data_IF_500858952728
#
_entry.id   IF_500858952728
#
_cell.length_a   1.000
_cell.length_b   1.000
_cell.length_c   1.000
_cell.angle_alpha   90.00
_cell.angle_beta   90.00
_cell.angle_gamma   90.00
#
_symmetry.space_group_name_H-M   'P 1'
#
loop_
_entity.id
_entity.type
_entity.pdbx_description
1 polymer ?
#
# COMPACT_ATOMS: atom_id res chain seq x y z
N UNK A 1 28.82 -52.36 -2.30
CA UNK A 1 28.79 -52.23 -3.71
C UNK A 1 27.99 -50.85 -3.95
N UNK A 2 28.79 -50.08 -4.44
CA UNK A 2 27.87 -48.93 -4.32
C UNK A 2 27.64 -48.95 -6.27
N UNK A 3 26.50 -49.14 -6.55
CA UNK A 3 26.28 -48.69 -8.35
C UNK A 3 26.01 -47.14 -8.43
N UNK A 4 27.34 -46.50 -8.68
CA UNK A 4 27.09 -45.73 -9.40
C UNK A 4 26.31 -45.16 -11.04
N UNK A 5 25.31 -44.73 -10.42
CA UNK A 5 24.18 -43.85 -11.53
C UNK A 5 24.79 -42.85 -12.73
N UNK A 6 25.74 -43.99 -13.34
CA UNK A 6 25.77 -43.00 -14.55
C UNK A 6 25.14 -43.29 -15.90
N UNK A 7 23.96 -42.90 -15.92
CA UNK A 7 23.00 -42.69 -16.97
C UNK A 7 23.78 -42.15 -17.75
N UNK A 8 23.65 -43.14 -19.27
CA UNK A 8 24.17 -42.51 -20.52
C UNK A 8 23.64 -41.21 -21.21
N UNK A 9 24.57 -40.19 -20.98
CA UNK A 9 24.49 -39.16 -21.55
C UNK A 9 23.55 -38.76 -22.49
N UNK A 10 23.42 -39.76 -23.80
CA UNK A 10 22.34 -39.62 -24.53
C UNK A 10 20.45 -39.70 -24.08
N UNK A 11 20.70 -40.82 -23.02
CA UNK A 11 18.85 -40.43 -21.83
C UNK A 11 18.88 -39.28 -21.23
N UNK A 12 19.89 -38.50 -21.16
CA UNK A 12 20.16 -37.25 -20.17
C UNK A 12 19.55 -36.26 -21.25
N UNK A 13 19.91 -36.26 -22.59
CA UNK A 13 19.46 -35.59 -23.26
C UNK A 13 18.25 -35.41 -24.11
N UNK A 14 18.04 -36.89 -24.21
CA UNK A 14 16.43 -37.29 -24.53
C UNK A 14 15.40 -36.75 -23.94
N UNK A 15 15.40 -36.62 -22.47
CA UNK A 15 14.88 -36.23 -21.10
C UNK A 15 14.83 -34.58 -21.25
N UNK A 16 16.05 -34.00 -21.50
CA UNK A 16 15.59 -32.42 -21.54
C UNK A 16 14.95 -32.13 -22.67
N UNK A 17 15.18 -32.96 -24.29
CA UNK A 17 14.30 -32.15 -25.10
C UNK A 17 13.07 -32.67 -24.53
N UNK A 18 12.35 -33.12 -23.94
CA UNK A 18 11.07 -33.32 -24.29
C UNK A 18 10.51 -32.89 -22.82
N UNK A 19 11.06 -32.08 -21.71
CA UNK A 19 11.34 -30.81 -20.95
C UNK A 19 10.90 -29.70 -21.64
N UNK A 20 11.68 -29.62 -22.63
CA UNK A 20 11.40 -28.14 -23.54
C UNK A 20 10.33 -28.12 -24.38
N UNK A 21 10.14 -29.35 -25.14
CA UNK A 21 9.19 -29.09 -25.54
C UNK A 21 7.75 -29.19 -25.11
N UNK A 22 7.70 -29.73 -23.65
CA UNK A 22 6.39 -29.59 -23.28
C UNK A 22 6.59 -28.47 -22.66
N UNK A 23 7.35 -27.43 -21.87
CA UNK A 23 7.30 -26.19 -22.11
C UNK A 23 6.81 -25.12 -22.92
N UNK A 24 7.16 -25.96 -24.00
CA UNK A 24 6.37 -24.82 -25.52
C UNK A 24 5.58 -25.35 -25.91
N UNK A 25 5.08 -26.67 -25.87
CA UNK A 25 3.65 -26.44 -25.89
C UNK A 25 2.89 -25.87 -24.88
N UNK A 26 2.77 -25.65 -23.45
CA UNK A 26 2.27 -25.33 -22.35
C UNK A 26 2.24 -23.46 -22.48
N UNK A 27 3.51 -22.92 -22.82
CA UNK A 27 3.82 -21.42 -23.77
C UNK A 27 3.09 -21.14 -24.97
N UNK A 28 2.73 -21.82 -26.37
CA UNK A 28 2.03 -21.54 -27.27
C UNK A 28 0.25 -21.82 -26.62
N UNK A 29 0.38 -22.80 -25.90
CA UNK A 29 -1.61 -22.78 -25.75
C UNK A 29 -1.84 -21.83 -25.16
N UNK A 30 -0.81 -21.40 -23.96
CA UNK A 30 -1.45 -19.71 -23.19
C UNK A 30 -1.56 -18.67 -24.12
N UNK A 31 -0.79 -18.77 -24.92
CA UNK A 31 -0.62 -17.64 -25.98
C UNK A 31 -1.45 -17.52 -27.06
N UNK A 32 -1.79 -18.64 -27.07
CA UNK A 32 -3.10 -19.04 -28.42
C UNK A 32 -4.56 -18.81 -27.78
N UNK A 33 -4.29 -18.59 -26.62
CA UNK A 33 -5.72 -18.63 -26.20
C UNK A 33 -6.29 -17.39 -25.85
N UNK A 34 -6.47 -16.49 -26.65
CA UNK A 34 -6.89 -14.92 -26.71
C UNK A 34 -7.78 -14.36 -25.43
N UNK A 35 -8.50 -15.95 -24.63
CA UNK A 35 -9.76 -15.36 -23.73
C UNK A 35 -8.55 -15.64 -22.67
N UNK A 36 -8.08 -16.42 -22.30
CA UNK A 36 -7.00 -16.10 -21.04
C UNK A 36 -6.36 -15.48 -20.56
N UNK A 37 -5.74 -15.01 -22.14
CA UNK A 37 -4.99 -13.50 -22.18
C UNK A 37 -5.43 -12.47 -21.54
N UNK A 38 -6.52 -12.13 -22.01
CA UNK A 38 -7.34 -11.09 -21.67
C UNK A 38 -7.71 -11.14 -20.59
N UNK A 39 -7.76 -12.52 -19.76
CA UNK A 39 -8.26 -12.36 -17.99
C UNK A 39 -6.91 -12.24 -17.62
N UNK A 40 -5.64 -12.24 -18.08
CA UNK A 40 -4.75 -12.69 -17.04
C UNK A 40 -4.13 -11.43 -17.23
N UNK A 41 -4.11 -10.22 -18.08
CA UNK A 41 -3.25 -8.93 -18.50
C UNK A 41 -4.68 -8.26 -18.30
N UNK A 42 -5.80 -8.30 -18.28
CA UNK A 42 -6.73 -7.44 -18.45
C UNK A 42 -7.38 -7.19 -16.41
N UNK A 43 -7.49 -8.47 -15.97
CA UNK A 43 -7.98 -8.16 -14.96
C UNK A 43 -7.15 -7.25 -13.98
N UNK A 44 -5.90 -7.47 -13.83
CA UNK A 44 -4.67 -6.92 -13.16
C UNK A 44 -4.85 -5.29 -13.28
N UNK A 45 -4.58 -4.81 -14.50
CA UNK A 45 -4.46 -3.60 -14.71
C UNK A 45 -6.23 -3.03 -14.65
N UNK A 46 -7.21 -3.84 -14.23
CA UNK A 46 -8.15 -3.07 -14.07
C UNK A 46 -8.55 -2.82 -12.16
N UNK A 47 -7.78 -3.51 -11.93
CA UNK A 47 -7.90 -3.80 -10.58
C UNK A 47 -6.83 -2.78 -9.52
N UNK A 48 -5.71 -2.69 -10.71
CA UNK A 48 -5.01 -1.64 -9.81
C UNK A 48 -5.35 -0.01 -9.91
N UNK A 49 -6.11 -0.01 -11.49
CA UNK A 49 -6.44 1.02 -11.64
C UNK A 49 -7.91 1.44 -10.86
N UNK A 50 -8.70 0.45 -10.43
CA UNK A 50 -9.86 0.62 -9.58
C UNK A 50 -9.26 0.68 -7.86
N UNK A 51 -8.60 0.15 -7.56
CA UNK A 51 -7.63 0.19 -6.18
C UNK A 51 -7.05 1.21 -5.96
N UNK A 52 -6.15 2.05 -6.79
CA UNK A 52 -5.41 2.93 -7.31
C UNK A 52 -5.93 4.12 -7.20
N UNK A 53 -7.54 4.11 -7.64
CA UNK A 53 -7.77 5.25 -7.62
C UNK A 53 -9.08 5.48 -6.79
N UNK A 54 -9.59 4.35 -6.46
CA UNK A 54 -11.05 4.25 -5.71
C UNK A 54 -10.25 4.34 -3.92
N UNK A 55 -8.88 3.98 -3.79
CA UNK A 55 -8.60 4.00 -2.03
C UNK A 55 -7.92 5.18 -2.37
N UNK A 56 -8.53 6.57 -2.60
CA UNK A 56 -7.56 7.82 -2.06
C UNK A 56 -8.56 7.71 -0.78
N UNK A 57 -7.20 7.65 -0.01
CA UNK A 57 -7.23 7.43 1.78
C UNK A 57 -6.91 9.03 1.71
N UNK A 58 -6.60 10.17 1.01
CA UNK A 58 -6.06 11.28 0.88
C UNK A 58 -7.40 11.78 2.18
N UNK A 59 -7.16 12.14 3.25
CA UNK A 59 -8.48 12.71 3.78
C UNK A 59 -7.98 13.97 4.03
N UNK A 60 -9.01 14.79 2.68
CA UNK A 60 -8.74 16.35 2.52
C UNK A 60 -10.30 16.36 3.36
N UNK A 61 -10.83 18.07 3.18
CA UNK A 61 -11.72 18.48 3.71
C UNK A 61 -12.23 17.89 5.31
N UNK A 62 -10.94 17.65 6.47
CA UNK A 62 -10.82 17.27 7.62
C UNK A 62 -11.86 19.01 8.40
N UNK A 63 -13.33 18.27 8.90
CA UNK A 63 -13.71 19.03 9.81
C UNK A 63 -13.32 19.44 11.13
N UNK A 64 -12.59 20.59 11.34
CA UNK A 64 -12.21 20.97 12.41
C UNK A 64 -13.08 22.51 13.19
N UNK A 65 -13.16 22.63 14.01
CA UNK A 65 -13.31 23.04 15.14
C UNK A 65 -12.17 23.44 16.34
N UNK A 66 -12.38 24.85 16.73
CA UNK A 66 -11.71 25.17 17.81
C UNK A 66 -12.33 25.62 19.52
N UNK A 67 -11.84 25.46 20.22
CA UNK A 67 -12.15 25.94 21.59
C UNK A 67 -11.13 26.33 22.43
N UNK A 68 -11.53 27.39 22.45
CA UNK A 68 -10.28 28.86 23.17
C UNK A 68 -11.56 29.42 24.07
N UNK A 69 -10.93 28.90 25.79
CA UNK A 69 -11.61 29.76 26.73
C UNK A 69 -10.81 31.02 27.05
N UNK A 70 -9.43 31.16 26.34
CA UNK A 70 -9.32 32.60 26.24
C UNK A 70 -8.30 33.14 25.21
N UNK A 71 -8.85 33.52 24.36
CA UNK A 71 -8.00 33.95 22.85
C UNK A 71 -6.84 34.85 23.57
N UNK A 72 -5.56 34.42 23.05
CA UNK A 72 -4.39 35.15 22.64
C UNK A 72 -3.70 34.96 21.53
N UNK A 73 -2.98 35.69 21.48
CA UNK A 73 -2.37 35.70 20.09
C UNK A 73 -1.44 34.36 19.52
N UNK A 74 -1.10 33.67 20.53
CA UNK A 74 -0.52 32.68 20.03
C UNK A 74 -1.48 31.44 19.66
N UNK A 75 -2.45 31.38 20.55
CA UNK A 75 -3.57 30.63 19.96
C UNK A 75 -4.43 30.88 18.85
N UNK A 76 -4.76 31.99 18.41
CA UNK A 76 -5.46 32.45 16.85
C UNK A 76 -4.14 32.42 16.39
N UNK A 77 -2.64 32.75 16.34
CA UNK A 77 -1.92 32.04 15.48
C UNK A 77 -2.31 30.81 15.16
N UNK A 78 -1.78 29.70 16.09
CA UNK A 78 -2.06 28.37 15.53
C UNK A 78 -3.32 27.83 15.15
N UNK A 79 -4.47 28.50 15.45
CA UNK A 79 -5.79 27.96 14.88
C UNK A 79 -5.76 28.78 13.25
N UNK A 80 -5.32 29.93 13.13
CA UNK A 80 -5.04 30.30 11.52
C UNK A 80 -4.44 29.50 10.83
N UNK A 81 -3.24 29.20 10.74
CA UNK A 81 -2.12 28.46 10.82
C UNK A 81 -3.07 27.00 10.38
N UNK A 82 -3.19 26.19 11.04
CA UNK A 82 -4.60 25.35 10.72
C UNK A 82 -6.05 25.48 9.89
N UNK A 83 -6.52 26.72 10.21
CA UNK A 83 -7.54 26.49 8.61
C UNK A 83 -7.13 27.11 7.98
N UNK A 84 -5.80 27.92 7.31
CA UNK A 84 -5.01 28.23 6.38
C UNK A 84 -4.73 26.71 5.24
N UNK A 85 -4.42 25.61 6.30
CA UNK A 85 -4.06 24.60 5.47
C UNK A 85 -5.24 23.91 4.79
N UNK A 86 -4.81 23.78 3.23
CA UNK A 86 -6.12 22.97 2.32
C UNK A 86 -6.39 21.14 2.81
N UNK A 87 -5.80 20.81 3.50
CA UNK A 87 -6.75 19.46 4.24
C UNK A 87 -7.58 19.83 5.43
N UNK A 88 -7.46 20.83 5.89
CA UNK A 88 -8.89 21.23 6.68
C UNK A 88 -9.45 21.81 6.46
N UNK A 89 -10.87 21.86 6.86
CA UNK A 89 -12.39 22.76 6.65
C UNK A 89 -12.38 22.98 7.61
N UNK A 90 -12.50 24.45 7.73
CA UNK A 90 -12.96 25.05 9.69
C UNK A 90 -14.66 25.26 9.28
N UNK A 91 -14.82 24.39 11.12
CA UNK A 91 -16.28 24.85 11.12
C UNK A 91 -16.57 25.67 12.07
N UNK A 92 -15.95 26.38 12.40
CA UNK A 92 -15.93 27.85 13.29
C UNK A 92 -15.50 27.29 15.13
N UNK A 93 -15.61 28.13 15.71
CA UNK A 93 -15.50 28.36 17.02
C UNK A 93 -16.45 27.66 18.24
N UNK A 94 -16.43 26.88 18.44
CA UNK A 94 -17.33 25.63 19.65
C UNK A 94 -17.61 26.69 21.06
N UNK A 95 -18.25 26.73 21.68
CA UNK A 95 -19.24 27.67 22.54
C UNK A 95 -18.50 26.58 24.01
N UNK A 96 -18.90 25.20 23.57
CA UNK A 96 -18.52 24.33 24.90
C UNK A 96 -17.75 23.18 24.05
N UNK A 97 -17.26 22.53 25.30
CA UNK A 97 -16.85 21.01 25.08
C UNK A 97 -18.40 20.05 24.23
N UNK A 98 -19.19 20.32 25.77
CA UNK A 98 -20.85 19.36 25.27
C UNK A 98 -20.67 19.53 23.50
N UNK A 99 -20.82 20.80 23.36
CA UNK A 99 -21.19 21.28 21.58
C UNK A 99 -20.25 20.38 20.82
N UNK A 100 -18.91 20.51 20.79
CA UNK A 100 -17.91 19.30 20.46
C UNK A 100 -18.12 18.12 20.36
N UNK A 101 -18.41 17.45 21.14
CA UNK A 101 -18.94 16.09 21.15
C UNK A 101 -19.96 15.81 20.34
N UNK A 102 -21.15 16.75 20.42
CA UNK A 102 -22.20 16.34 19.76
C UNK A 102 -22.02 16.29 18.75
N UNK A 103 -21.38 17.66 18.06
CA UNK A 103 -20.85 17.49 16.49
C UNK A 103 -19.89 16.48 15.98
N UNK A 104 -18.75 16.09 16.93
CA UNK A 104 -18.56 14.29 16.34
C UNK A 104 -19.09 13.59 16.39
N UNK A 105 -20.31 13.29 17.39
CA UNK A 105 -21.15 12.41 17.55
C UNK A 105 -22.38 11.94 16.13
N UNK A 106 -22.56 13.04 15.95
CA UNK A 106 -23.42 13.48 14.59
C UNK A 106 -22.63 13.66 13.06
N UNK A 107 -20.92 13.21 13.14
CA UNK A 107 -20.39 13.25 11.82
C UNK A 107 -19.90 14.43 11.49
N UNK A 108 -20.35 15.45 11.78
CA UNK A 108 -20.36 16.81 11.63
C UNK A 108 -18.72 17.73 11.83
N UNK A 109 -18.17 16.66 12.66
CA UNK A 109 -16.83 17.42 12.91
C UNK A 109 -16.11 16.19 13.25
N UNK A 110 -14.89 16.24 12.51
CA UNK A 110 -13.61 15.39 12.58
C UNK A 110 -12.61 15.59 13.41
N UNK A 111 -12.18 16.80 13.88
CA UNK A 111 -10.81 17.07 14.68
C UNK A 111 -11.78 18.22 15.42
N UNK A 112 -11.27 17.90 16.76
CA UNK A 112 -11.46 18.85 17.86
C UNK A 112 -9.95 19.71 18.24
N UNK A 113 -10.08 20.49 18.21
CA UNK A 113 -8.36 21.34 18.89
C UNK A 113 -9.31 22.08 20.34
N UNK A 114 -8.77 21.96 21.23
CA UNK A 114 -8.75 22.53 22.67
C UNK A 114 -7.66 22.71 22.84
N UNK A 115 -7.82 24.40 23.66
CA UNK A 115 -6.52 24.63 24.29
C UNK A 115 -6.95 24.87 25.67
N UNK A 116 -5.85 24.85 26.00
CA UNK A 116 -5.61 25.36 28.01
C UNK A 116 -6.28 26.59 27.73
N UNK A 117 -6.80 27.46 29.08
CA UNK A 117 -7.06 28.59 29.58
C UNK A 117 -5.68 29.18 29.79
N UNK A 118 -5.48 30.55 29.71
CA UNK A 118 -4.21 31.47 30.07
C UNK A 118 -2.90 30.22 28.84
N UNK A 119 -3.17 30.52 28.01
CA UNK A 119 -2.29 29.52 27.17
C UNK A 119 -1.19 30.20 26.83
N UNK A 120 -1.32 31.26 26.72
CA UNK A 120 -0.12 32.10 26.49
C UNK A 120 1.06 32.39 27.94
N UNK A 121 0.47 32.79 28.55
CA UNK A 121 0.73 33.15 30.15
C UNK A 121 1.69 31.92 30.33
N UNK A 122 0.94 30.68 30.67
CA UNK A 122 1.27 29.62 31.14
C UNK A 122 2.79 28.90 30.02
N UNK A 123 2.94 29.38 28.77
CA UNK A 123 3.92 29.05 27.91
C UNK A 123 5.32 29.85 28.08
N UNK A 124 5.06 31.26 28.83
CA UNK A 124 6.03 32.16 28.93
C UNK A 124 6.29 32.04 30.25
N UNK A 125 5.43 31.44 31.09
CA UNK A 125 5.84 31.49 32.78
C UNK A 125 6.79 30.19 32.85
N UNK A 126 5.93 29.14 32.68
CA UNK A 126 6.62 27.65 33.11
C UNK A 126 6.93 27.23 31.91
N UNK A 127 7.31 27.74 30.31
CA UNK A 127 7.64 26.96 29.01
C UNK A 127 6.84 25.97 28.43
N UNK A 128 5.62 25.94 29.08
CA UNK A 128 4.19 24.23 28.68
C UNK A 128 3.32 24.96 28.50
N UNK A 129 2.61 24.81 27.35
CA UNK A 129 1.20 24.91 27.76
C UNK A 129 0.38 23.63 26.91
N UNK A 130 -0.43 23.09 27.23
CA UNK A 130 -0.90 22.00 26.89
C UNK A 130 -2.39 21.94 25.05
N UNK A 131 -1.57 21.76 23.86
CA UNK A 131 -3.33 21.21 23.34
C UNK A 131 -4.19 20.17 23.03
N UNK A 132 -4.87 19.98 23.48
CA UNK A 132 -5.82 18.96 22.93
C UNK A 132 -6.16 18.45 21.97
N UNK A 133 -6.17 17.59 21.50
CA UNK A 133 -6.58 17.08 19.71
C UNK A 133 -7.71 16.13 19.92
N UNK A 134 -8.81 16.30 20.14
CA UNK A 134 -10.01 15.05 20.34
C UNK A 134 -9.92 14.93 18.41
N UNK A 135 -10.03 13.66 18.25
CA UNK A 135 -10.40 12.92 16.88
C UNK A 135 -11.57 12.14 17.10
N UNK A 136 -12.58 11.83 15.90
CA UNK A 136 -13.39 11.55 15.69
C UNK A 136 -13.25 9.81 15.63
N UNK A 137 -13.68 8.76 16.78
CA UNK A 137 -13.29 7.86 16.58
C UNK A 137 -14.14 7.24 15.28
N UNK A 138 -14.90 7.33 15.45
CA UNK A 138 -15.71 6.70 14.40
C UNK A 138 -15.13 6.35 13.01
N UNK A 139 -13.93 6.88 12.23
CA UNK A 139 -13.36 6.77 11.26
C UNK A 139 -12.20 6.77 11.74
N UNK A 140 -11.33 5.49 12.46
CA UNK A 140 -10.03 5.84 13.38
C UNK A 140 -8.94 5.93 12.25
N UNK A 141 -8.84 6.03 10.85
CA UNK A 141 -8.01 6.44 10.34
C UNK A 141 -8.17 7.52 9.76
N UNK A 142 -9.73 8.09 9.07
CA UNK A 142 -9.26 9.40 9.57
C UNK A 142 -9.00 10.61 10.39
N UNK A 143 -9.70 10.16 11.70
CA UNK A 143 -9.70 10.65 13.03
C UNK A 143 -7.94 10.42 13.22
N UNK A 144 -7.18 9.71 12.98
CA UNK A 144 -5.49 9.75 13.26
C UNK A 144 -4.67 10.20 12.64
N UNK A 145 -5.46 10.45 11.26
CA UNK A 145 -4.56 11.18 10.37
C UNK A 145 -5.27 13.10 10.67
N UNK A 146 -5.84 13.02 10.96
CA UNK A 146 -6.34 14.48 11.41
C UNK A 146 -5.26 15.18 12.27
N UNK A 147 -5.32 14.13 13.18
CA UNK A 147 -4.50 14.40 14.84
C UNK A 147 -2.84 14.61 14.49
N UNK A 148 -2.19 13.49 12.94
CA UNK A 148 -0.86 13.64 13.18
C UNK A 148 -0.16 14.77 12.16
N UNK A 149 -1.73 15.68 11.59
CA UNK A 149 -1.77 16.87 10.73
C UNK A 149 -1.42 18.26 11.58
N UNK A 150 -2.62 18.37 12.62
CA UNK A 150 -2.57 19.20 13.28
C UNK A 150 -1.56 19.11 14.39
N UNK A 151 -1.15 18.43 15.09
CA UNK A 151 0.37 17.71 15.46
C UNK A 151 1.24 18.59 14.39
N UNK A 152 2.08 18.28 13.43
CA UNK A 152 2.41 18.67 12.24
C UNK A 152 2.39 20.23 12.60
N UNK A 153 1.53 20.73 12.90
CA UNK A 153 1.10 22.16 11.94
C UNK A 153 1.51 22.70 13.57
N UNK A 154 0.99 22.63 14.41
CA UNK A 154 1.68 23.07 16.07
C UNK A 154 2.79 23.03 16.31
N UNK A 155 3.91 21.64 15.83
CA UNK A 155 4.91 21.63 16.30
C UNK A 155 5.82 22.77 14.79
N UNK A 156 5.25 22.77 13.61
CA UNK A 156 5.85 23.64 12.85
C UNK A 156 5.80 25.42 13.54
N UNK A 157 4.45 25.51 13.59
CA UNK A 157 3.64 27.34 14.53
C UNK A 157 5.19 27.33 15.86
N UNK A 158 4.95 26.04 16.66
CA UNK A 158 6.53 26.37 17.78
C UNK A 158 7.60 26.65 17.48
N UNK A 159 8.38 25.81 16.42
CA UNK A 159 9.65 26.24 15.75
C UNK A 159 9.65 27.07 15.15
N UNK A 160 8.74 28.33 14.34
CA UNK A 160 8.64 29.24 13.84
C UNK A 160 8.53 30.35 14.49
N UNK A 161 8.06 30.11 15.86
CA UNK A 161 8.02 31.14 17.33
C UNK A 161 9.16 31.00 18.27
N UNK A 162 9.03 30.11 17.90
CA UNK A 162 10.92 29.57 19.46
C UNK A 162 11.74 30.75 19.63
N UNK A 163 11.94 31.08 18.37
CA UNK A 163 13.22 32.53 18.16
C UNK A 163 12.73 33.91 18.53
N UNK A 164 10.98 34.10 18.57
CA UNK A 164 10.48 35.28 19.10
C UNK A 164 10.14 35.46 20.80
N UNK A 165 10.00 34.11 21.25
CA UNK A 165 9.57 33.54 23.00
C UNK A 165 10.70 33.45 23.54
N UNK A 166 12.23 33.51 23.14
CA UNK A 166 13.48 33.40 24.04
C UNK A 166 13.32 31.98 25.63
N UNK A 167 12.74 31.19 24.77
CA UNK A 167 12.45 29.57 25.71
C UNK A 167 13.81 29.18 25.69
N UNK A 168 14.32 29.20 26.90
CA UNK A 168 15.54 28.39 27.39
C UNK A 168 16.04 27.02 27.09
N UNK A 169 15.22 26.24 26.72
CA UNK A 169 15.08 25.09 26.16
C UNK A 169 14.28 24.48 25.16
N UNK A 170 14.98 24.53 24.44
CA UNK A 170 15.07 23.85 22.41
C UNK A 170 14.92 22.50 22.83
N UNK A 171 14.09 21.67 22.51
CA UNK A 171 13.42 20.27 22.59
C UNK A 171 13.57 20.44 20.88
N UNK A 172 13.93 20.36 19.85
CA UNK A 172 13.80 20.05 18.39
C UNK A 172 13.40 18.39 18.52
N UNK A 173 11.98 18.58 18.37
CA UNK A 173 11.55 16.92 17.97
C UNK A 173 11.27 17.58 16.37
N UNK A 174 12.27 16.88 15.91
CA UNK A 174 12.09 16.61 14.04
C UNK A 174 11.80 15.37 13.66
N UNK A 175 10.33 15.68 13.41
CA UNK A 175 9.51 14.79 12.66
C UNK A 175 9.50 14.64 11.35
N UNK A 176 11.08 13.66 11.15
CA UNK A 176 10.81 13.24 9.50
C UNK A 176 10.38 12.19 9.71
N UNK A 177 9.37 12.40 8.46
CA UNK A 177 8.47 10.80 7.64
C UNK A 177 9.83 10.83 6.63
N UNK A 178 10.15 9.23 6.80
CA UNK A 178 10.93 9.24 5.82
C UNK A 178 10.85 8.72 4.73
N UNK A 179 9.42 7.86 4.51
CA UNK A 179 9.33 6.99 3.62
C UNK A 179 7.73 7.42 2.64
N UNK A 180 7.17 8.70 3.28
CA UNK A 180 5.87 8.82 2.84
C UNK A 180 6.04 10.57 3.41
N UNK A 181 6.74 11.39 3.32
CA UNK A 181 6.20 12.56 3.17
C UNK A 181 5.06 13.70 2.92
N UNK A 182 4.66 12.95 1.79
CA UNK A 182 3.30 13.72 1.24
C UNK A 182 2.19 13.19 1.84
N UNK A 183 2.26 11.93 2.94
CA UNK A 183 1.13 11.16 3.76
C UNK A 183 -0.13 10.49 2.51
N UNK A 184 0.66 10.21 1.12
CA UNK A 184 0.14 9.65 0.20
C UNK A 184 -0.51 8.45 0.32
N UNK A 185 -1.85 7.70 0.46
CA UNK A 185 -2.30 6.87 0.94
C UNK A 185 -1.96 5.13 0.07
N UNK A 186 -2.13 5.60 -1.73
CA UNK A 186 -1.09 5.17 -2.66
C UNK A 186 -0.16 4.54 -2.62
N UNK A 187 1.11 5.04 -1.53
CA UNK A 187 2.42 4.69 -0.95
C UNK A 187 2.45 3.93 -0.54
N UNK A 188 1.16 3.27 0.54
CA UNK A 188 1.06 2.33 1.10
C UNK A 188 0.14 1.13 1.12
N UNK A 189 -0.77 1.55 -0.03
CA UNK A 189 -1.82 0.22 -0.51
C UNK A 189 -1.61 -0.46 -1.62
N UNK A 190 -0.78 0.71 -2.45
CA UNK A 190 -0.42 -0.24 -4.09
C UNK A 190 0.38 -1.05 -3.73
N UNK A 191 1.77 -1.30 -3.33
CA UNK A 191 2.19 -2.29 -3.13
C UNK A 191 1.72 -3.86 -2.41
N UNK A 192 0.33 -3.26 -1.68
CA UNK A 192 0.00 -4.22 -0.72
C UNK A 192 -0.76 -4.70 -1.99
N UNK A 193 -1.61 -4.07 -2.99
CA UNK A 193 -2.44 -4.33 -3.46
C UNK A 193 -1.82 -4.99 -5.30
N UNK A 194 -0.87 -4.48 -5.19
CA UNK A 194 -0.19 -5.56 -6.00
C UNK A 194 0.67 -6.95 -6.01
N UNK A 195 1.08 -7.32 -4.26
CA UNK A 195 1.21 -8.58 -3.68
C UNK A 195 -0.26 -9.12 -3.86
N UNK A 196 -1.28 -8.80 -3.94
CA UNK A 196 -2.65 -9.27 -3.54
C UNK A 196 -3.01 -10.28 -4.77
N UNK A 197 -3.16 -9.07 -6.06
CA UNK A 197 -3.34 -8.95 -7.22
C UNK A 197 -2.60 -10.37 -7.91
N UNK A 198 -0.74 -10.08 -7.99
CA UNK A 198 -0.19 -11.17 -8.36
C UNK A 198 -0.67 -12.69 -7.31
N UNK A 199 -1.13 -12.78 -6.52
CA UNK A 199 -1.56 -14.04 -5.57
C UNK A 199 -2.26 -14.55 -6.36
N UNK A 200 -4.05 -13.24 -6.67
CA UNK A 200 -4.82 -14.19 -7.41
C UNK A 200 -4.75 -14.83 -8.32
N UNK A 201 -4.12 -14.07 -9.44
CA UNK A 201 -3.51 -14.19 -10.77
C UNK A 201 -3.25 -15.94 -10.33
N UNK A 202 -1.77 -15.99 -10.18
CA UNK A 202 -1.15 -16.75 -9.60
C UNK A 202 -2.22 -18.60 -9.36
N UNK A 203 -2.68 -18.28 -8.46
CA UNK A 203 -4.00 -19.03 -7.83
C UNK A 203 -5.26 -19.44 -9.14
N UNK A 204 -5.59 -18.37 -9.69
CA UNK A 204 -6.29 -18.31 -10.87
C UNK A 204 -5.75 -19.62 -11.94
N UNK A 205 -4.55 -18.98 -12.39
CA UNK A 205 -3.43 -19.68 -13.62
C UNK A 205 -3.33 -21.10 -13.07
N UNK A 206 -2.65 -21.44 -12.32
CA UNK A 206 -2.89 -22.86 -11.45
C UNK A 206 -3.89 -23.48 -11.84
N UNK A 207 -4.94 -23.05 -11.25
CA UNK A 207 -6.44 -23.84 -10.98
C UNK A 207 -7.05 -23.81 -12.48
N UNK A 208 -6.84 -23.11 -13.71
CA UNK A 208 -7.39 -23.33 -14.88
C UNK A 208 -6.85 -24.13 -15.18
N UNK A 209 -5.31 -24.40 -15.19
CA UNK A 209 -4.12 -24.97 -15.88
C UNK A 209 -4.86 -26.53 -15.55
N UNK A 210 -5.31 -26.67 -14.41
CA UNK A 210 -5.59 -28.13 -13.78
C UNK A 210 -7.19 -28.33 -14.33
N UNK A 211 -7.80 -27.86 -14.12
CA UNK A 211 -9.24 -28.09 -14.93
C UNK A 211 -9.21 -28.44 -16.01
N UNK A 212 -8.52 -27.69 -17.18
CA UNK A 212 -8.44 -28.22 -18.11
C UNK A 212 -8.19 -29.23 -18.76
N UNK A 213 -6.76 -29.61 -18.00
CA UNK A 213 -6.34 -31.15 -18.58
C UNK A 213 -7.54 -32.24 -18.03
N UNK A 214 -8.23 -31.85 -16.75
CA UNK A 214 -9.01 -33.08 -16.52
C UNK A 214 -10.52 -32.54 -17.48
N UNK A 215 -11.09 -31.61 -18.00
CA UNK A 215 -11.83 -31.41 -19.09
C UNK A 215 -11.61 -32.20 -20.25
N UNK A 216 -10.64 -31.66 -20.79
CA UNK A 216 -9.84 -32.68 -21.93
C UNK A 216 -9.49 -34.22 -21.96
N UNK A 217 -9.71 -34.46 -20.88
CA UNK A 217 -9.57 -36.03 -20.41
C UNK A 217 -7.59 -35.98 -20.70
N UNK A 218 -6.61 -35.17 -20.91
CA UNK A 218 -5.35 -35.45 -21.11
C UNK A 218 -5.02 -35.63 -19.68
N UNK A 219 -5.37 -35.61 -18.40
CA UNK A 219 -4.93 -35.94 -17.06
C UNK A 219 -4.35 -37.16 -17.20
N UNK A 220 -5.21 -38.15 -17.78
CA UNK A 220 -4.92 -39.64 -17.72
C UNK A 220 -3.90 -40.16 -19.00
N UNK A 221 -3.47 -38.97 -20.06
CA UNK A 221 -2.61 -39.40 -20.93
C UNK A 221 -1.45 -39.36 -19.97
N UNK A 222 -1.12 -37.85 -19.58
CA UNK A 222 0.14 -37.73 -18.48
C UNK A 222 0.48 -38.67 -17.29
N UNK A 223 -0.82 -38.94 -16.92
CA UNK A 223 -0.71 -39.82 -15.74
C UNK A 223 0.41 -40.88 -16.51
N UNK A 224 -0.13 -41.65 -17.28
CA UNK A 224 0.26 -42.71 -18.44
C UNK A 224 1.87 -42.57 -19.17
N UNK A 225 2.31 -41.06 -19.10
CA UNK A 225 3.52 -41.07 -19.55
C UNK A 225 4.43 -41.31 -18.77
N UNK A 226 5.87 -41.84 -19.31
CA UNK A 226 6.94 -42.24 -18.60
C UNK A 226 8.00 -41.15 -17.68
N UNK A 227 7.50 -39.60 -17.90
CA UNK A 227 7.42 -39.07 -17.64
C UNK A 227 7.60 -38.81 -15.30
N UNK A 228 8.58 -38.21 -14.68
CA UNK A 228 8.28 -37.96 -13.44
C UNK A 228 7.29 -37.16 -13.05
N UNK A 229 5.93 -37.49 -12.22
CA UNK A 229 5.09 -35.99 -11.90
C UNK A 229 5.82 -34.86 -11.49
N UNK A 230 7.01 -34.91 -10.84
CA UNK A 230 7.33 -33.69 -10.13
C UNK A 230 7.92 -32.64 -11.69
N UNK A 231 8.36 -33.30 -12.65
CA UNK A 231 8.97 -32.55 -13.64
C UNK A 231 8.15 -32.55 -14.40
N UNK A 232 6.39 -32.91 -14.57
CA UNK A 232 5.96 -32.30 -15.25
C UNK A 232 5.00 -31.15 -14.63
N UNK A 233 5.22 -31.13 -13.36
CA UNK A 233 4.38 -29.90 -12.70
C UNK A 233 5.75 -28.69 -13.02
N UNK A 234 6.97 -28.78 -12.77
CA UNK A 234 7.95 -27.91 -12.83
C UNK A 234 7.48 -27.32 -14.41
N UNK A 235 7.54 -28.19 -15.46
CA UNK A 235 7.27 -27.77 -16.60
C UNK A 235 6.19 -27.09 -16.90
N UNK A 236 5.13 -27.36 -16.04
CA UNK A 236 4.00 -26.31 -16.57
C UNK A 236 3.88 -24.94 -15.69
N UNK A 237 4.64 -24.76 -14.55
CA UNK A 237 5.01 -23.82 -13.62
C UNK A 237 6.31 -22.39 -14.57
N UNK A 238 6.97 -23.66 -15.46
CA UNK A 238 7.45 -21.99 -15.92
C UNK A 238 7.00 -21.29 -16.96
N UNK A 239 6.32 -21.62 -17.64
CA UNK A 239 5.36 -20.57 -18.97
C UNK A 239 5.05 -20.09 -17.54
N UNK A 240 3.71 -20.58 -16.70
CA UNK A 240 3.05 -19.27 -16.15
C UNK A 240 4.12 -18.39 -15.29
N UNK A 241 5.12 -18.83 -14.78
CA UNK A 241 5.91 -18.18 -14.03
C UNK A 241 6.35 -16.89 -14.94
N UNK A 242 6.70 -16.99 -16.21
CA UNK A 242 7.17 -15.69 -17.32
C UNK A 242 5.82 -14.91 -17.56
N UNK A 243 4.95 -15.19 -17.35
CA UNK A 243 3.32 -14.87 -17.96
C UNK A 243 3.09 -13.96 -16.47
N UNK A 244 2.81 -14.63 -15.52
CA UNK A 244 3.10 -13.83 -13.78
C UNK A 244 3.80 -12.83 -13.76
N UNK A 245 5.39 -13.29 -13.96
CA UNK A 245 6.29 -11.82 -14.17
C UNK A 245 6.25 -11.04 -15.85
N UNK A 246 5.53 -11.00 -16.32
CA UNK A 246 5.08 -9.67 -17.65
C UNK A 246 4.09 -9.00 -16.79
N UNK A 247 3.24 -9.73 -15.81
CA UNK A 247 2.36 -9.16 -14.94
C UNK A 247 2.23 -8.43 -14.14
N UNK A 248 3.40 -8.41 -13.49
CA UNK A 248 4.43 -8.32 -12.21
C UNK A 248 4.74 -6.44 -12.70
N UNK A 249 5.73 -6.85 -14.15
CA UNK A 249 5.91 -5.55 -14.81
C UNK A 249 4.61 -4.48 -14.84
N UNK A 250 3.75 -5.21 -15.76
CA UNK A 250 2.80 -4.01 -16.34
C UNK A 250 2.31 -3.63 -14.97
N UNK A 251 2.03 -4.09 -13.86
CA UNK A 251 1.61 -3.71 -12.34
C UNK A 251 2.58 -2.65 -12.11
N UNK A 252 3.54 -2.80 -12.19
CA UNK A 252 5.11 -1.75 -11.87
C UNK A 252 4.71 -0.50 -12.84
N UNK A 253 4.85 -1.03 -14.06
CA UNK A 253 4.92 0.26 -14.96
C UNK A 253 3.59 1.38 -14.67
N UNK A 254 2.11 0.48 -14.65
CA UNK A 254 1.23 0.86 -14.38
C UNK A 254 1.34 2.27 -12.91
N UNK A 255 1.70 1.44 -11.62
CA UNK A 255 1.75 2.00 -10.55
C UNK A 255 2.69 3.46 -10.46
N UNK A 256 3.71 3.09 -11.47
CA UNK A 256 5.08 4.09 -11.44
C UNK A 256 4.37 5.71 -12.41
N UNK A 257 3.39 5.42 -13.55
CA UNK A 257 3.03 6.05 -14.40
C UNK A 257 2.09 6.88 -14.19
N UNK A 258 1.11 5.97 -13.48
CA UNK A 258 -0.63 6.20 -13.56
C UNK A 258 -0.84 6.71 -12.34
N UNK A 259 -0.46 6.03 -11.20
CA UNK A 259 -0.22 6.23 -9.95
C UNK A 259 1.02 7.23 -9.05
N UNK A 260 1.72 7.57 -9.76
CA UNK A 260 2.79 8.13 -9.41
C UNK A 260 3.38 7.75 -8.10
N UNK A 261 3.39 6.30 -8.02
CA UNK A 261 4.02 5.22 -6.87
C UNK A 261 5.30 5.42 -6.66
N UNK A 262 6.49 5.83 -6.44
CA UNK A 262 7.96 5.91 -6.86
C UNK A 262 8.68 4.67 -5.95
N UNK A 263 9.36 4.24 -7.05
CA UNK A 263 9.99 3.07 -6.74
C UNK A 263 11.56 3.14 -5.45
N UNK A 264 11.77 3.75 -4.85
CA UNK A 264 12.74 4.10 -3.85
C UNK A 264 13.80 3.29 -3.33
N UNK A 265 14.02 2.19 -3.78
CA UNK A 265 15.03 1.16 -3.38
C UNK A 265 15.99 0.43 -4.60
N UNK A 266 16.46 -0.84 -4.65
CA UNK A 266 16.89 -1.13 -5.36
C UNK A 266 15.70 -2.19 -6.20
N UNK A 267 15.71 -2.28 -7.87
CA UNK A 267 14.97 -2.58 -8.36
C UNK A 267 15.50 -4.08 -8.63
N UNK A 268 16.97 -4.27 -9.08
CA UNK A 268 17.22 -5.69 -8.76
C UNK A 268 16.29 -6.46 -7.51
N UNK A 269 17.00 -6.14 -6.34
CA UNK A 269 16.03 -6.98 -5.14
C UNK A 269 14.35 -6.82 -5.36
N UNK A 270 13.55 -5.96 -6.05
CA UNK A 270 12.43 -5.78 -5.87
C UNK A 270 12.56 -7.22 -7.14
N UNK A 271 12.61 -7.19 -8.27
CA UNK A 271 12.69 -7.97 -9.09
C UNK A 271 12.70 -9.76 -8.78
N UNK A 272 13.96 -9.60 -7.87
CA UNK A 272 14.07 -11.04 -6.95
C UNK A 272 13.28 -11.63 -5.98
N UNK A 273 13.00 -10.81 -5.28
CA UNK A 273 11.60 -11.16 -4.11
C UNK A 273 10.21 -11.24 -4.85
N UNK A 274 9.91 -10.27 -6.38
CA UNK A 274 8.83 -11.04 -6.94
C UNK A 274 9.07 -12.03 -7.82
N UNK A 275 10.10 -12.77 -7.62
CA UNK A 275 10.34 -14.07 -8.69
C UNK A 275 9.75 -15.24 -7.47
N UNK A 276 10.70 -14.63 -6.01
CA UNK A 276 10.25 -15.77 -5.19
C UNK A 276 8.90 -15.83 -5.22
N UNK A 277 8.26 -14.34 -4.65
CA UNK A 277 6.80 -14.62 -4.59
C UNK A 277 5.76 -15.34 -5.57
N UNK A 278 6.01 -15.24 -6.62
CA UNK A 278 5.47 -16.00 -7.99
C UNK A 278 6.02 -17.58 -7.62
N UNK A 279 7.12 -17.84 -7.92
CA UNK A 279 7.57 -19.05 -7.20
C UNK A 279 6.66 -19.61 -6.34
N UNK A 280 6.54 -19.00 -5.51
CA UNK A 280 5.84 -19.58 -4.07
C UNK A 280 4.13 -20.12 -4.25
N UNK A 281 4.23 -18.73 -5.10
CA UNK A 281 2.07 -18.72 -4.88
C UNK A 281 1.58 -19.66 -6.42
N UNK A 282 2.17 -20.06 -7.14
CA UNK A 282 2.16 -21.11 -8.24
C UNK A 282 2.53 -22.27 -7.67
N UNK A 283 3.07 -22.59 -6.84
CA UNK A 283 3.14 -24.45 -6.43
C UNK A 283 2.43 -24.54 -5.49
#
# INVERSE_FOLDING_TARGET
MRFSENLPVKQKDFKMKQFIAFVNKEFLHIIRDNRTLMIIIGIPIVEILLFGFAINMEVQNIKVAFYDPTPDAVTQGISERIKQNPYFSNMGNAQSMDEMEEAMRKGKLDLAVVYQQNFQEDLVHSGKAAVQLLANSSDPNRGSIAATYASAIIAGYQRDNMELMQIPFQIQTENRMIYNPLMKSSYMFVPGIMGLVLMIICTIMTSVSIVREKERGTMEVLLASPLKQGTMVFAKTIPYMVISFIDFIIILLLSYFVLGVPVNGSLILLFLVALIYISLTLT
#
